data_IF_789208225038
#
_entry.id   IF_789208225038
#
_cell.length_a   1.000
_cell.length_b   1.000
_cell.length_c   1.000
_cell.angle_alpha   90.00
_cell.angle_beta   90.00
_cell.angle_gamma   90.00
#
_symmetry.space_group_name_H-M   'P 1'
#
loop_
_entity.id
_entity.type
_entity.pdbx_description
1 polymer ?
#
# COMPACT_ATOMS: atom_id res chain seq x y z
N UNK A 1 24.91 17.94 2.97
CA UNK A 1 25.56 19.03 2.31
C UNK A 1 25.64 18.37 0.66
N UNK A 2 24.22 17.96 0.19
CA UNK A 2 24.42 17.74 -1.75
C UNK A 2 23.57 18.92 -1.61
N UNK A 3 23.46 19.22 -2.81
CA UNK A 3 22.57 19.95 -3.56
C UNK A 3 21.11 19.86 -3.25
N UNK A 4 20.16 20.77 -2.87
CA UNK A 4 18.56 20.50 -2.82
C UNK A 4 17.84 19.31 -3.80
N UNK A 5 18.35 19.72 -5.34
CA UNK A 5 17.78 19.00 -6.41
C UNK A 5 18.29 17.73 -5.98
N UNK A 6 19.59 17.50 -5.60
CA UNK A 6 19.51 15.86 -5.46
C UNK A 6 18.98 15.45 -4.18
N UNK A 7 18.66 15.94 -3.11
CA UNK A 7 18.28 15.38 -1.92
C UNK A 7 17.15 15.45 -2.32
N UNK A 8 15.98 15.93 -3.32
CA UNK A 8 14.70 16.05 -3.84
C UNK A 8 14.37 14.94 -4.51
N UNK A 9 15.59 14.64 -4.96
CA UNK A 9 15.27 13.10 -5.81
C UNK A 9 15.36 11.92 -5.17
N UNK A 10 16.66 11.88 -4.41
CA UNK A 10 16.55 10.74 -3.22
C UNK A 10 15.57 11.00 -2.46
N UNK A 11 14.69 11.94 -2.21
CA UNK A 11 13.41 11.89 -1.26
C UNK A 11 11.87 11.47 -2.09
N UNK A 12 12.08 11.87 -3.07
CA UNK A 12 11.08 11.41 -4.19
C UNK A 12 10.97 9.82 -4.24
N UNK A 13 12.42 9.11 -5.03
CA UNK A 13 12.86 7.82 -5.19
C UNK A 13 12.74 7.19 -3.45
N UNK A 14 12.72 7.44 -2.24
CA UNK A 14 11.85 7.07 -1.31
C UNK A 14 10.82 6.86 -0.89
N UNK A 15 10.19 8.40 -1.64
CA UNK A 15 8.27 8.06 -1.39
C UNK A 15 8.18 7.05 -2.29
N UNK A 16 8.50 6.85 -3.60
CA UNK A 16 7.85 5.90 -4.24
C UNK A 16 8.22 4.61 -3.85
N UNK A 17 9.34 4.24 -2.85
CA UNK A 17 9.36 2.63 -2.24
C UNK A 17 8.63 2.30 -0.78
N UNK A 18 8.27 3.78 -0.76
CA UNK A 18 8.17 3.93 0.95
C UNK A 18 6.24 3.21 0.80
N UNK A 19 5.84 3.36 -0.14
CA UNK A 19 4.08 2.50 -0.47
C UNK A 19 4.26 0.66 0.23
N UNK A 20 5.17 0.33 -0.40
CA UNK A 20 5.43 -1.05 0.48
C UNK A 20 6.74 -0.92 1.67
N UNK A 21 6.53 0.25 2.50
CA UNK A 21 7.46 0.02 3.33
C UNK A 21 8.63 0.67 3.61
N UNK A 22 9.13 0.40 2.48
CA UNK A 22 10.63 0.15 1.93
C UNK A 22 11.33 1.94 2.03
N UNK A 23 12.49 2.22 2.68
CA UNK A 23 13.22 3.16 3.02
C UNK A 23 14.49 3.11 1.79
N UNK A 24 14.28 2.82 0.19
CA UNK A 24 15.84 2.85 -0.49
C UNK A 24 15.54 3.71 -1.60
N UNK A 25 16.10 3.97 -1.99
CA UNK A 25 16.17 5.20 -3.32
C UNK A 25 16.05 4.27 -4.19
N UNK A 26 16.99 3.75 -4.66
CA UNK A 26 17.42 2.54 -5.32
C UNK A 26 16.29 1.42 -5.71
N UNK A 27 15.82 0.96 -4.94
CA UNK A 27 14.74 0.16 -4.63
C UNK A 27 12.98 1.19 -5.05
N UNK A 28 13.29 2.15 -5.00
CA UNK A 28 12.39 3.29 -5.95
C UNK A 28 12.37 3.60 -7.32
N UNK A 29 13.93 3.18 -7.16
CA UNK A 29 14.60 3.74 -8.75
C UNK A 29 13.79 2.58 -9.97
N UNK A 30 13.58 1.38 -9.11
CA UNK A 30 13.42 -0.26 -9.95
C UNK A 30 11.84 -0.16 -9.91
N UNK A 31 11.21 0.33 -9.05
CA UNK A 31 9.70 0.25 -8.91
C UNK A 31 9.15 1.29 -9.98
N UNK A 32 9.60 2.24 -10.31
CA UNK A 32 10.00 3.64 -11.75
C UNK A 32 9.85 2.81 -12.55
N UNK A 33 10.76 1.85 -12.82
CA UNK A 33 11.20 1.18 -13.99
C UNK A 33 9.54 0.40 -14.43
N UNK A 34 9.26 0.19 -13.37
CA UNK A 34 8.04 -1.30 -13.76
C UNK A 34 6.97 -0.50 -13.83
N UNK A 35 6.74 0.81 -12.76
CA UNK A 35 5.95 1.81 -13.52
C UNK A 35 5.47 1.91 -14.69
N UNK A 36 7.00 3.05 -15.55
CA UNK A 36 7.38 2.54 -16.69
C UNK A 36 6.73 1.63 -18.03
N UNK A 37 7.11 0.68 -17.55
CA UNK A 37 6.29 -0.97 -18.49
C UNK A 37 5.22 -0.89 -18.01
N UNK A 38 4.25 -0.52 -16.99
CA UNK A 38 2.72 -0.49 -17.09
C UNK A 38 2.53 0.39 -17.92
N UNK A 39 2.85 1.72 -17.69
CA UNK A 39 2.42 2.33 -18.31
C UNK A 39 3.22 4.11 -18.31
N UNK A 40 3.95 4.67 -19.03
CA UNK A 40 4.94 5.76 -18.83
C UNK A 40 3.88 7.17 -18.19
N UNK A 41 2.91 7.26 -18.82
CA UNK A 41 1.55 8.32 -18.41
C UNK A 41 0.96 7.94 -16.75
N UNK A 42 1.05 7.03 -16.40
CA UNK A 42 1.13 6.40 -14.63
C UNK A 42 2.18 6.88 -13.97
N UNK A 43 3.05 6.53 -14.70
CA UNK A 43 4.32 7.07 -13.95
C UNK A 43 4.91 8.74 -13.78
N UNK A 44 4.32 9.34 -14.59
CA UNK A 44 4.31 10.83 -15.02
C UNK A 44 3.38 11.17 -13.82
N UNK A 45 2.18 10.71 -14.10
CA UNK A 45 0.97 11.50 -13.09
C UNK A 45 1.28 10.78 -11.30
N UNK A 46 1.95 9.99 -11.25
CA UNK A 46 2.44 9.41 -9.90
C UNK A 46 3.40 10.26 -9.43
N UNK A 47 4.66 10.60 -10.22
CA UNK A 47 5.98 11.35 -10.27
C UNK A 47 5.50 12.33 -9.55
N UNK A 48 4.74 13.56 -10.89
CA UNK A 48 4.22 14.34 -10.15
C UNK A 48 3.27 14.39 -9.11
N UNK A 49 2.26 13.74 -8.42
CA UNK A 49 1.95 13.66 -7.38
C UNK A 49 2.92 13.32 -5.95
N UNK A 50 3.67 12.82 -6.11
CA UNK A 50 4.88 12.32 -5.50
C UNK A 50 5.50 13.51 -5.23
N UNK A 51 6.21 14.26 -5.81
CA UNK A 51 6.51 15.84 -6.22
C UNK A 51 5.84 16.68 -5.43
N UNK A 52 4.54 17.08 -5.67
CA UNK A 52 4.07 17.98 -5.19
C UNK A 52 3.41 17.78 -3.84
N UNK A 53 3.56 16.66 -3.43
CA UNK A 53 3.28 16.09 -1.90
C UNK A 53 4.61 16.39 -0.74
N UNK A 54 5.65 15.83 -1.63
CA UNK A 54 7.34 16.53 -0.96
C UNK A 54 7.21 17.76 -0.81
N UNK A 55 7.24 18.31 -1.86
CA UNK A 55 7.62 20.18 -1.99
C UNK A 55 5.91 20.99 -0.91
N UNK A 56 5.03 20.03 -0.88
CA UNK A 56 3.49 20.67 -0.05
C UNK A 56 4.03 20.23 1.26
N UNK A 57 4.77 18.91 2.05
CA UNK A 57 5.42 18.65 3.01
C UNK A 57 6.40 20.00 3.71
N UNK A 58 8.07 20.43 2.26
CA UNK A 58 8.61 21.27 2.56
C UNK A 58 8.26 22.76 3.17
N UNK A 59 7.10 23.07 2.37
CA UNK A 59 6.18 24.35 2.65
C UNK A 59 5.46 24.65 3.92
N UNK A 60 5.10 23.06 4.54
CA UNK A 60 4.40 23.28 5.58
C UNK A 60 5.32 23.13 6.93
N UNK A 61 6.55 22.65 6.36
CA UNK A 61 7.69 22.83 7.08
C UNK A 61 7.29 21.14 8.03
N UNK A 62 6.87 20.25 7.24
CA UNK A 62 6.78 19.02 8.36
C UNK A 62 8.22 18.61 8.57
N UNK A 63 7.88 17.64 9.37
CA UNK A 63 9.87 17.12 10.21
C UNK A 63 10.22 16.43 8.95
N UNK A 64 11.53 17.26 9.04
CA UNK A 64 12.91 16.90 7.88
C UNK A 64 13.52 15.08 7.90
N UNK A 65 13.52 14.50 9.12
CA UNK A 65 13.66 13.39 9.34
C UNK A 65 12.30 12.19 8.11
N UNK A 66 11.25 12.95 8.85
CA UNK A 66 10.35 11.83 7.73
C UNK A 66 10.41 12.39 6.46
N UNK A 67 10.23 13.75 5.84
CA UNK A 67 10.17 13.92 4.23
C UNK A 67 11.47 13.11 3.97
N UNK A 68 12.49 13.05 4.56
CA UNK A 68 13.80 12.69 3.75
C UNK A 68 13.86 11.01 3.75
N UNK A 69 13.24 10.66 4.98
CA UNK A 69 12.38 9.34 4.49
C UNK A 69 11.59 8.72 3.32
N UNK A 70 11.01 9.50 2.97
CA UNK A 70 9.82 9.84 1.70
C UNK A 70 8.42 9.40 2.61
N UNK A 71 8.45 9.68 3.73
CA UNK A 71 6.81 9.43 4.64
C UNK A 71 5.97 10.42 4.15
N UNK A 72 6.06 11.50 3.24
CA UNK A 72 5.64 12.70 2.81
C UNK A 72 5.25 12.30 1.45
N UNK A 73 6.18 11.35 1.02
CA UNK A 73 5.94 11.15 -0.92
C UNK A 73 5.21 10.00 -1.57
N UNK A 74 4.92 8.61 -0.64
CA UNK A 74 4.33 8.10 -0.83
C UNK A 74 2.77 7.91 -1.34
N UNK A 75 2.05 9.04 -0.41
CA UNK A 75 0.53 8.67 -0.43
C UNK A 75 0.40 9.67 -1.96
N UNK A 76 1.06 10.64 -2.37
CA UNK A 76 1.16 12.11 -3.64
C UNK A 76 1.37 10.79 -4.56
N UNK A 77 2.23 9.81 -4.65
CA UNK A 77 2.65 8.62 -5.79
C UNK A 77 1.42 7.68 -6.02
N UNK A 78 0.78 7.27 -4.87
CA UNK A 78 -0.41 6.82 -5.10
C UNK A 78 -1.84 7.39 -5.45
N UNK A 79 -2.09 8.79 -5.30
CA UNK A 79 -3.24 9.91 -5.59
C UNK A 79 -2.42 10.22 -7.23
N UNK A 80 -1.38 10.13 -7.51
CA UNK A 80 -1.31 10.19 -8.90
C UNK A 80 -1.47 9.28 -9.63
N UNK A 81 -1.00 8.03 -9.24
CA UNK A 81 -1.08 6.76 -9.96
C UNK A 81 -2.50 6.56 -10.06
N UNK A 82 -3.39 6.17 -9.38
CA UNK A 82 -5.20 5.76 -9.12
C UNK A 82 -5.77 6.67 -9.78
N UNK A 83 -5.54 8.27 -9.78
CA UNK A 83 -6.01 9.28 -10.64
C UNK A 83 -6.25 9.04 -12.10
N UNK A 84 -5.13 8.10 -12.53
CA UNK A 84 -4.74 8.11 -13.83
C UNK A 84 -5.65 6.39 -14.16
N UNK A 85 -5.65 5.42 -13.12
CA UNK A 85 -5.93 4.48 -13.37
C UNK A 85 -7.32 4.11 -13.85
N UNK A 86 -8.47 5.51 -12.47
CA UNK A 86 -9.66 5.59 -12.82
C UNK A 86 -9.97 6.58 -13.58
N UNK A 87 -9.60 7.31 -14.39
CA UNK A 87 -10.08 8.22 -15.45
C UNK A 87 -10.34 7.68 -16.36
N UNK A 88 -11.49 8.04 -16.83
CA UNK A 88 -11.91 7.70 -18.46
C UNK A 88 -11.78 8.40 -19.57
N UNK A 89 -11.16 9.43 -19.20
CA UNK A 89 -10.60 10.16 -20.63
C UNK A 89 -8.66 9.25 -21.35
N UNK A 90 -8.44 8.39 -20.63
CA UNK A 90 -7.36 7.67 -21.15
C UNK A 90 -5.99 8.31 -20.90
N UNK A 91 -4.92 7.63 -21.47
CA UNK A 91 -3.66 8.15 -21.23
C UNK A 91 -3.50 9.38 -21.78
N UNK A 92 -2.76 10.27 -21.45
CA UNK A 92 -2.05 11.73 -21.86
C UNK A 92 -2.91 12.88 -21.96
N UNK A 93 -3.94 12.54 -20.93
CA UNK A 93 -5.01 13.72 -20.70
C UNK A 93 -4.36 14.56 -19.46
N UNK A 94 -3.46 15.45 -20.04
CA UNK A 94 -3.00 16.63 -19.77
C UNK A 94 -3.80 17.27 -18.61
N UNK A 95 -4.98 17.69 -18.88
CA UNK A 95 -5.93 18.37 -17.63
C UNK A 95 -5.96 17.51 -16.68
N UNK A 96 -5.78 16.37 -16.51
CA UNK A 96 -5.62 15.53 -15.30
C UNK A 96 -4.43 15.77 -13.85
N UNK A 97 -3.33 16.96 -14.50
CA UNK A 97 -2.25 17.12 -14.00
C UNK A 97 -2.87 18.40 -13.11
N UNK A 98 -3.17 19.51 -13.14
CA UNK A 98 -3.64 20.23 -12.03
C UNK A 98 -5.10 19.63 -10.89
N UNK A 99 -5.91 18.74 -11.03
CA UNK A 99 -6.42 18.05 -9.82
C UNK A 99 -5.19 16.73 -9.27
N UNK A 100 -4.28 16.45 -10.02
CA UNK A 100 -3.13 15.57 -9.68
C UNK A 100 -2.54 16.37 -8.58
N UNK A 101 -2.12 17.56 -8.71
CA UNK A 101 -1.23 18.46 -7.90
C UNK A 101 -2.11 18.84 -6.78
N UNK A 102 -3.45 19.50 -6.72
CA UNK A 102 -4.70 20.00 -5.67
C UNK A 102 -4.45 18.52 -4.67
N UNK A 103 -4.71 17.30 -5.16
CA UNK A 103 -4.84 16.09 -4.82
C UNK A 103 -3.93 15.56 -3.78
N UNK A 104 -2.19 16.01 -4.03
CA UNK A 104 -1.69 15.33 -3.69
C UNK A 104 -1.35 16.62 -2.64
N UNK A 105 -1.67 17.86 -3.20
CA UNK A 105 -1.28 19.33 -1.86
C UNK A 105 -2.11 18.41 -0.48
N UNK A 106 -2.97 17.79 -0.23
CA UNK A 106 -3.30 17.51 0.66
C UNK A 106 -2.77 16.57 1.47
N UNK A 107 -2.25 14.85 1.21
CA UNK A 107 -1.67 14.10 1.55
C UNK A 107 -0.91 14.55 2.68
N UNK A 108 0.13 15.35 3.03
CA UNK A 108 0.72 16.14 3.74
C UNK A 108 0.08 16.63 4.91
N UNK A 109 -0.97 17.09 4.66
CA UNK A 109 -1.87 17.74 5.69
C UNK A 109 -2.68 16.27 6.24
N UNK A 110 -3.44 15.94 5.85
CA UNK A 110 -4.34 14.54 6.03
C UNK A 110 -2.94 13.75 6.98
N UNK A 111 -1.88 13.32 6.24
CA UNK A 111 -1.03 12.08 7.16
C UNK A 111 -0.63 13.71 8.32
N UNK A 112 -0.28 14.44 8.67
CA UNK A 112 -0.66 15.47 9.72
C UNK A 112 -1.60 15.55 11.08
N UNK A 113 -2.90 15.68 10.22
CA UNK A 113 -4.19 15.15 11.00
C UNK A 113 -4.15 14.06 11.57
N UNK A 114 -4.26 13.12 10.97
CA UNK A 114 -3.87 11.71 11.24
C UNK A 114 -3.08 11.02 12.54
N UNK A 115 -1.44 11.68 12.27
CA UNK A 115 -0.43 11.42 13.08
C UNK A 115 -0.82 12.17 14.33
N UNK A 116 -1.33 13.30 14.14
CA UNK A 116 -1.51 13.60 15.97
C UNK A 116 -2.58 13.18 16.53
N UNK A 117 -3.67 12.25 15.65
CA UNK A 117 -4.22 11.50 16.77
C UNK A 117 -3.53 10.19 16.74
N UNK A 118 -3.15 9.40 16.31
CA UNK A 118 -2.62 7.97 15.63
C UNK A 118 -0.84 7.92 16.52
N UNK A 119 -0.21 8.86 17.05
CA UNK A 119 0.81 8.93 17.83
C UNK A 119 0.21 8.53 19.06
N UNK A 120 -0.69 9.05 19.67
CA UNK A 120 -0.98 8.46 20.77
C UNK A 120 -0.92 7.29 21.30
N UNK A 121 -1.43 5.95 19.94
CA UNK A 121 -1.26 5.40 20.41
C UNK A 121 0.12 4.25 20.00
N UNK A 122 1.28 5.24 19.23
CA UNK A 122 2.08 4.92 18.61
C UNK A 122 2.02 3.88 17.44
N UNK A 123 0.71 4.35 16.87
CA UNK A 123 0.45 3.82 15.31
C UNK A 123 0.83 4.35 13.87
N UNK A 124 1.03 4.02 12.81
CA UNK A 124 1.21 4.56 11.66
C UNK A 124 -0.16 5.35 10.92
N UNK A 125 0.18 6.54 10.39
CA UNK A 125 -1.24 6.60 8.89
C UNK A 125 -0.97 5.70 8.22
N UNK A 126 0.05 5.01 7.78
CA UNK A 126 -0.61 4.25 6.51
C UNK A 126 -0.73 4.64 5.01
N UNK A 127 -1.46 4.59 4.23
CA UNK A 127 -1.98 4.61 2.86
C UNK A 127 -3.39 5.57 3.23
N UNK A 128 -3.80 5.98 4.36
CA UNK A 128 -5.18 6.21 4.74
C UNK A 128 -5.23 7.60 4.39
N UNK A 129 -4.03 8.78 3.89
CA UNK A 129 -4.33 9.91 3.42
C UNK A 129 -4.39 10.33 2.14
N UNK A 130 -4.17 8.89 1.05
CA UNK A 130 -3.91 8.58 -0.16
C UNK A 130 -5.73 8.14 -0.37
N UNK A 131 -6.16 7.28 0.52
CA UNK A 131 -7.42 6.67 0.37
C UNK A 131 -8.47 7.46 0.73
N UNK A 132 -8.35 8.53 1.46
CA UNK A 132 -9.24 9.72 1.82
C UNK A 132 -9.28 10.35 0.64
N UNK A 133 -8.08 11.10 0.31
CA UNK A 133 -8.06 12.29 -0.90
C UNK A 133 -8.20 11.64 -2.18
N UNK A 134 -8.01 10.18 -2.60
CA UNK A 134 -8.54 9.64 -3.99
C UNK A 134 -10.12 9.44 -3.64
N UNK A 135 -10.60 8.99 -3.17
CA UNK A 135 -11.91 8.58 -2.70
C UNK A 135 -12.85 9.97 -2.52
N UNK A 136 -12.58 10.64 -2.03
CA UNK A 136 -13.07 12.16 -2.14
C UNK A 136 -13.30 12.71 -3.29
N UNK A 137 -12.01 12.64 -4.42
CA UNK A 137 -11.75 13.18 -5.56
C UNK A 137 -12.49 12.23 -6.87
N UNK A 138 -12.81 11.05 -6.32
CA UNK A 138 -13.58 10.23 -7.42
C UNK A 138 -14.96 10.17 -7.09
N UNK A 139 -15.45 10.97 -5.75
CA UNK A 139 -16.99 10.90 -5.39
C UNK A 139 -17.42 12.34 -5.82
N UNK A 140 -16.35 13.03 -5.91
CA UNK A 140 -16.67 14.80 -5.91
C UNK A 140 -16.96 14.74 -7.56
N UNK A 141 -16.00 14.08 -8.48
CA UNK A 141 -16.29 13.82 -10.39
C UNK A 141 -16.87 13.25 -10.53
N UNK A 142 -16.93 11.11 -10.26
CA UNK A 142 -17.47 10.46 -10.80
C UNK A 142 -17.91 10.36 -12.18
N UNK A 143 -18.78 8.98 -12.38
CA UNK A 143 -18.29 9.12 -13.93
C UNK A 143 -19.42 10.33 -15.09
N UNK A 144 -19.99 10.61 -14.57
CA UNK A 144 -21.00 11.65 -15.41
C UNK A 144 -20.37 13.33 -15.24
N UNK A 145 -18.74 13.28 -14.51
CA UNK A 145 -18.29 14.59 -14.89
C UNK A 145 -17.84 14.80 -16.29
N UNK A 146 -18.44 16.38 -16.61
CA UNK A 146 -18.14 16.60 -18.00
C UNK A 146 -16.67 16.80 -18.19
N UNK A 147 -15.67 17.15 -17.15
CA UNK A 147 -14.31 17.69 -17.62
C UNK A 147 -13.52 16.27 -17.44
N UNK A 148 -13.71 15.82 -15.76
CA UNK A 148 -13.00 14.58 -15.16
C UNK A 148 -14.07 13.47 -14.93
N UNK A 149 -14.44 12.77 -15.76
CA UNK A 149 -15.67 11.02 -16.00
C UNK A 149 -14.00 10.17 -15.84
N UNK A 150 -14.81 9.67 -14.46
CA UNK A 150 -14.08 8.73 -13.75
C UNK A 150 -14.90 7.22 -14.26
N UNK A 151 -14.20 6.03 -14.42
CA UNK A 151 -14.09 4.94 -14.81
C UNK A 151 -15.33 4.34 -14.35
N UNK A 152 -16.56 3.72 -14.84
CA UNK A 152 -17.71 3.42 -14.28
C UNK A 152 -17.90 1.85 -13.10
N UNK A 153 -17.68 2.14 -12.38
CA UNK A 153 -17.70 1.07 -11.03
C UNK A 153 -19.06 0.78 -10.40
N UNK A 154 -19.51 -0.47 -11.29
CA UNK A 154 -21.07 -1.33 -10.74
C UNK A 154 -20.88 -2.52 -9.67
N UNK A 155 -22.11 -1.86 -8.69
CA UNK A 155 -21.99 -3.11 -7.62
C UNK A 155 -22.78 -4.47 -8.86
N UNK A 156 -21.96 -5.52 -7.93
CA UNK A 156 -22.46 -7.16 -8.62
C UNK A 156 -24.01 -6.76 -8.73
N UNK A 157 -25.18 -6.97 -9.67
CA UNK A 157 -26.05 -7.20 -10.01
C UNK A 157 -26.97 -8.60 -9.37
N UNK A 158 -25.79 -9.78 -9.76
CA UNK A 158 -26.17 -11.23 -9.62
C UNK A 158 -24.97 -11.79 -8.99
N UNK A 159 -25.81 -13.04 -8.22
CA UNK A 159 -24.25 -14.34 -8.02
C UNK A 159 -23.75 -14.62 -9.07
N UNK A 160 -22.38 -14.26 -9.06
CA UNK A 160 -21.50 -14.66 -10.19
C UNK A 160 -21.69 -16.62 -10.77
N UNK A 161 -21.55 -16.31 -11.78
CA UNK A 161 -22.18 -18.21 -12.19
C UNK A 161 -20.28 -18.39 -12.01
N UNK A 162 -19.46 -19.62 -10.91
CA UNK A 162 -18.29 -19.92 -11.04
C UNK A 162 -18.63 -21.62 -12.07
N UNK A 163 -17.69 -21.65 -12.57
CA UNK A 163 -17.60 -22.72 -13.39
C UNK A 163 -15.69 -23.57 -12.74
N UNK A 164 -16.38 -23.85 -11.64
CA UNK A 164 -15.08 -24.68 -11.64
C UNK A 164 -13.97 -25.37 -12.58
N UNK A 165 -14.23 -26.16 -13.19
CA UNK A 165 -13.26 -26.55 -14.30
C UNK A 165 -12.75 -25.79 -15.01
N UNK A 166 -13.72 -24.42 -14.98
CA UNK A 166 -12.68 -23.03 -16.34
C UNK A 166 -11.34 -22.45 -15.66
N UNK A 167 -11.02 -22.92 -14.49
CA UNK A 167 -9.64 -22.59 -13.40
C UNK A 167 -8.55 -22.61 -14.33
N UNK A 168 -7.72 -21.66 -14.65
CA UNK A 168 -6.66 -21.23 -15.32
C UNK A 168 -5.64 -21.14 -14.40
N UNK A 169 -4.83 -22.66 -13.71
CA UNK A 169 -3.36 -22.57 -12.54
C UNK A 169 -2.43 -21.96 -13.31
N UNK A 170 -1.82 -21.50 -14.28
CA UNK A 170 -0.57 -20.44 -14.92
C UNK A 170 -0.96 -19.06 -14.39
N UNK A 171 -2.76 -18.77 -14.48
CA UNK A 171 -2.72 -17.22 -14.39
C UNK A 171 -3.05 -17.16 -12.82
N UNK A 172 -3.92 -18.52 -12.05
CA UNK A 172 -3.36 -18.27 -10.63
C UNK A 172 -1.91 -17.53 -10.43
N UNK A 173 -1.02 -18.84 -10.41
CA UNK A 173 0.18 -18.51 -10.04
C UNK A 173 0.89 -17.17 -10.64
N UNK A 174 0.08 -16.27 -12.15
CA UNK A 174 0.69 -15.05 -12.44
C UNK A 174 -0.27 -13.92 -11.12
N UNK A 175 -1.44 -14.51 -10.88
CA UNK A 175 -1.86 -13.32 -9.97
C UNK A 175 -1.16 -12.70 -8.85
N UNK A 176 -0.03 -13.99 -8.41
CA UNK A 176 0.88 -13.53 -7.28
C UNK A 176 1.52 -12.08 -7.74
N UNK A 177 2.38 -12.21 -8.40
CA UNK A 177 3.14 -10.87 -9.01
C UNK A 177 2.24 -9.83 -8.79
N UNK A 178 0.87 -9.96 -10.25
CA UNK A 178 0.03 -8.88 -10.17
C UNK A 178 -0.23 -8.49 -9.25
N UNK A 179 -0.50 -9.16 -8.19
CA UNK A 179 -1.52 -8.68 -6.73
C UNK A 179 -0.33 -7.88 -5.94
N UNK A 180 1.10 -7.70 -6.41
CA UNK A 180 1.84 -7.14 -5.87
C UNK A 180 2.01 -5.63 -6.55
N UNK A 181 1.67 -5.88 -7.80
CA UNK A 181 2.04 -5.10 -8.81
C UNK A 181 0.52 -3.93 -8.50
N UNK A 182 -0.21 -4.64 -8.10
CA UNK A 182 -1.70 -3.82 -8.05
C UNK A 182 -1.89 -2.69 -7.19
N UNK A 183 -0.67 -2.85 -6.16
CA UNK A 183 -0.63 -2.03 -4.84
C UNK A 183 -0.56 -0.72 -5.55
N UNK A 184 0.10 -0.41 -6.63
CA UNK A 184 0.25 0.48 -7.24
C UNK A 184 -0.62 0.64 -8.41
N UNK A 185 -1.99 0.00 -8.35
CA UNK A 185 -2.85 0.04 -9.49
C UNK A 185 -2.20 -0.86 -11.07
N UNK A 186 -0.93 -1.81 -11.26
CA UNK A 186 -0.80 -2.33 -12.09
C UNK A 186 -1.13 -3.57 -12.07
N UNK A 187 -1.76 -3.83 -12.77
CA UNK A 187 -2.02 -5.13 -13.94
C UNK A 187 -1.07 -6.60 -14.44
N UNK A 188 -0.03 -5.09 -14.81
CA UNK A 188 1.17 -6.62 -15.75
C UNK A 188 1.99 -7.35 -14.96
N UNK A 189 1.46 -8.05 -15.05
CA UNK A 189 3.15 -9.55 -14.27
C UNK A 189 4.14 -9.11 -13.98
N UNK A 190 4.95 -8.57 -14.88
CA UNK A 190 6.21 -8.37 -15.12
C UNK A 190 6.60 -6.82 -14.55
N UNK A 191 5.69 -5.85 -14.35
CA UNK A 191 5.69 -4.52 -13.58
C UNK A 191 5.89 -5.27 -11.86
N UNK A 192 4.37 -6.25 -11.43
CA UNK A 192 4.62 -6.82 -10.16
C UNK A 192 5.90 -7.49 -10.12
N UNK A 193 6.33 -8.66 -10.80
CA UNK A 193 7.64 -9.21 -10.51
C UNK A 193 8.89 -8.26 -10.39
N UNK A 194 8.96 -6.96 -11.07
CA UNK A 194 10.25 -5.91 -10.96
C UNK A 194 9.88 -5.30 -9.48
N UNK A 195 8.54 -4.93 -9.15
CA UNK A 195 8.32 -4.60 -7.56
C UNK A 195 8.91 -5.65 -6.94
N UNK A 196 8.53 -6.80 -6.76
CA UNK A 196 9.36 -7.99 -6.00
C UNK A 196 10.48 -8.05 -5.90
N UNK A 197 11.33 -7.53 -7.44
CA UNK A 197 13.00 -7.51 -7.23
C UNK A 197 13.15 -6.47 -6.53
N UNK A 198 12.47 -5.15 -5.93
CA UNK A 198 12.64 -4.13 -5.53
C UNK A 198 12.91 -4.24 -4.34
N UNK A 199 11.77 -5.01 -3.57
CA UNK A 199 11.51 -5.27 -2.30
C UNK A 199 12.48 -6.34 -1.79
N UNK A 200 12.85 -6.90 -2.18
CA UNK A 200 14.08 -8.23 -2.06
C UNK A 200 15.46 -7.27 -2.23
N UNK A 201 16.00 -6.56 -2.89
CA UNK A 201 17.15 -5.66 -2.92
C UNK A 201 16.57 -5.15 -1.64
N UNK A 202 15.25 -4.53 -1.15
CA UNK A 202 15.82 -4.17 0.28
C UNK A 202 15.58 -4.64 1.57
N UNK A 203 15.27 -5.69 1.22
CA UNK A 203 14.60 -6.64 2.56
C UNK A 203 13.84 -7.94 1.94
N UNK A 204 14.73 -9.00 1.90
CA UNK A 204 14.26 -10.50 1.57
C UNK A 204 12.50 -10.70 2.48
N UNK A 205 12.39 -10.15 3.85
CA UNK A 205 11.57 -10.73 4.29
C UNK A 205 10.63 -9.81 4.18
N UNK A 206 10.42 -8.61 3.37
CA UNK A 206 9.53 -7.72 2.48
C UNK A 206 9.11 -8.49 1.59
N UNK A 207 10.41 -8.84 0.39
CA UNK A 207 9.72 -9.35 -0.32
C UNK A 207 8.56 -10.58 0.03
N UNK A 208 9.58 -11.58 0.77
CA UNK A 208 8.69 -12.80 0.96
C UNK A 208 7.11 -12.92 1.48
N UNK A 209 7.48 -11.70 2.75
CA UNK A 209 5.65 -11.32 3.53
C UNK A 209 4.74 -10.75 1.77
N UNK A 210 5.00 -10.06 0.79
CA UNK A 210 4.14 -9.27 -0.07
C UNK A 210 4.12 -10.36 -0.71
N UNK A 211 4.84 -11.84 -1.26
CA UNK A 211 4.59 -12.81 -2.40
C UNK A 211 3.37 -13.93 -1.75
N UNK A 212 3.91 -13.99 0.07
CA UNK A 212 2.83 -14.66 0.38
C UNK A 212 1.69 -14.08 0.51
N UNK A 213 1.33 -13.19 1.08
CA UNK A 213 0.49 -11.89 1.58
C UNK A 213 -0.75 -12.03 0.14
N UNK A 214 0.11 -11.73 -1.03
CA UNK A 214 -0.15 -11.99 -1.83
C UNK A 214 -1.43 -12.71 -2.39
N UNK A 215 -0.35 -14.76 -2.45
CA UNK A 215 -0.92 -15.22 -2.35
C UNK A 215 -1.82 -16.07 -1.19
N UNK A 216 -2.21 -15.61 -0.49
CA UNK A 216 -2.70 -15.94 0.59
C UNK A 216 -4.48 -14.97 0.60
N UNK A 217 -4.57 -14.11 -0.21
CA UNK A 217 -5.49 -13.41 -0.61
C UNK A 217 -6.11 -13.82 -2.13
N UNK A 218 -5.29 -14.89 -2.92
CA UNK A 218 -5.50 -15.10 -3.72
C UNK A 218 -6.85 -17.03 -3.50
N UNK A 219 -6.45 -17.35 -2.53
CA UNK A 219 -6.03 -18.54 -1.60
C UNK A 219 -7.88 -17.86 -1.06
N UNK A 220 -7.86 -16.33 -0.55
CA UNK A 220 -9.00 -16.29 0.50
C UNK A 220 -10.21 -15.93 -0.82
N UNK A 221 -9.91 -15.31 -1.41
CA UNK A 221 -10.76 -15.37 -2.77
C UNK A 221 -11.21 -16.37 -3.61
N UNK A 222 -10.75 -17.14 -3.58
CA UNK A 222 -10.96 -18.59 -4.17
C UNK A 222 -12.14 -19.11 -3.12
N UNK A 223 -11.84 -19.22 -1.84
CA UNK A 223 -12.15 -19.63 -0.55
C UNK A 223 -13.95 -19.23 -0.60
N UNK A 224 -14.33 -18.06 -1.10
CA UNK A 224 -15.47 -17.42 -1.33
C UNK A 224 -16.16 -17.09 -2.52
N UNK A 225 -15.40 -18.33 -3.29
CA UNK A 225 -16.25 -18.49 -4.71
C UNK A 225 -16.05 -17.10 -6.00
N UNK A 226 -15.01 -16.29 -5.46
CA UNK A 226 -14.47 -15.28 -6.06
C UNK A 226 -14.59 -14.96 -7.92
N UNK A 227 -15.18 -14.68 -8.54
CA UNK A 227 -14.80 -15.21 -10.22
C UNK A 227 -13.52 -14.82 -10.27
N UNK A 228 -12.84 -15.81 -11.15
CA UNK A 228 -11.12 -15.96 -11.54
C UNK A 228 -10.88 -14.92 -12.14
N UNK A 229 -11.47 -14.00 -12.81
CA UNK A 229 -10.95 -12.78 -13.78
C UNK A 229 -10.41 -11.68 -12.76
N UNK A 230 -11.58 -11.60 -11.81
CA UNK A 230 -10.62 -10.31 -11.01
C UNK A 230 -9.52 -10.90 -9.85
N UNK A 231 -9.47 -12.36 -9.37
CA UNK A 231 -8.06 -13.07 -9.27
C UNK A 231 -6.99 -12.98 -9.96
N UNK A 232 -7.20 -13.04 -11.19
CA UNK A 232 -6.34 -13.08 -11.96
C UNK A 232 -5.62 -11.65 -12.02
N UNK A 233 -6.62 -10.73 -12.08
CA UNK A 233 -6.36 -9.16 -11.96
C UNK A 233 -5.46 -8.45 -10.79
N UNK A 234 -5.45 -9.67 -9.59
CA UNK A 234 -5.09 -9.47 -8.70
C UNK A 234 -6.03 -8.47 -7.19
N UNK A 235 -7.11 -8.23 -7.83
CA UNK A 235 -7.78 -7.12 -7.41
C UNK A 235 -7.80 -8.04 -5.76
N UNK A 236 -7.75 -9.06 -5.65
CA UNK A 236 -8.19 -9.51 -4.11
C UNK A 236 -6.75 -9.49 -3.30
N UNK A 237 -5.77 -9.45 -4.09
CA UNK A 237 -4.45 -9.79 -3.22
C UNK A 237 -3.26 -9.00 -2.64
N UNK A 238 -3.30 -7.85 -3.57
CA UNK A 238 -2.69 -6.35 -2.93
C UNK A 238 -3.01 -5.99 -1.89
N UNK A 239 -4.25 -5.94 -1.08
CA UNK A 239 -4.12 -5.32 0.15
C UNK A 239 -3.98 -6.60 1.01
N UNK A 240 -3.65 -7.41 1.04
CA UNK A 240 -3.22 -9.04 1.69
C UNK A 240 -1.97 -8.83 2.00
N UNK A 241 -1.29 -8.50 0.73
CA UNK A 241 0.72 -8.31 0.62
C UNK A 241 0.94 -7.47 1.51
N UNK A 242 0.04 -5.84 1.53
CA UNK A 242 0.33 -5.06 2.29
C UNK A 242 0.25 -5.84 3.67
N UNK A 243 -1.16 -6.20 4.00
CA UNK A 243 -1.27 -6.21 5.33
C UNK A 243 -0.17 -7.12 6.05
N UNK A 244 0.51 -8.41 5.08
CA UNK A 244 1.55 -9.63 5.92
C UNK A 244 2.55 -8.38 5.90
N UNK A 245 3.01 -7.59 4.76
CA UNK A 245 4.18 -7.43 4.89
C UNK A 245 4.32 -6.07 6.46
N UNK A 246 2.78 -5.11 6.46
CA UNK A 246 2.75 -4.20 7.86
C UNK A 246 3.27 -5.36 9.50
N UNK A 247 2.69 -6.76 9.26
CA UNK A 247 2.63 -7.04 10.41
C UNK A 247 3.90 -8.31 10.34
N UNK A 248 3.99 -8.93 9.20
CA UNK A 248 5.28 -9.69 9.11
C UNK A 248 6.61 -9.16 9.56
N UNK A 249 7.05 -8.48 10.50
CA UNK A 249 8.22 -7.81 10.65
C UNK A 249 8.59 -6.25 11.12
N UNK A 250 7.39 -5.44 9.79
CA UNK A 250 7.62 -4.21 10.06
C UNK A 250 7.22 -3.53 11.40
N UNK A 251 6.22 -3.51 11.42
CA UNK A 251 5.77 -2.97 12.44
C UNK A 251 5.28 -4.19 13.81
N UNK A 252 5.49 -5.52 13.38
CA UNK A 252 5.43 -6.46 14.30
C UNK A 252 6.99 -7.40 14.43
N UNK A 253 7.85 -7.34 15.61
CA UNK A 253 9.00 -7.84 15.07
C UNK A 253 8.87 -9.39 15.06
N UNK A 254 9.29 -9.96 13.65
CA UNK A 254 9.19 -11.22 13.30
C UNK A 254 9.36 -12.40 14.26
N UNK A 255 8.70 -13.20 14.60
CA UNK A 255 8.41 -14.50 14.77
C UNK A 255 7.47 -15.33 14.05
N UNK A 256 7.67 -16.92 14.80
CA UNK A 256 6.42 -17.83 14.42
C UNK A 256 5.22 -17.10 14.53
N UNK A 257 5.16 -16.44 15.74
CA UNK A 257 3.38 -16.20 16.24
C UNK A 257 2.96 -14.82 15.02
N UNK A 258 4.16 -14.08 15.40
CA UNK A 258 4.01 -12.60 14.21
C UNK A 258 4.02 -13.08 13.00
N UNK A 259 4.32 -13.91 12.31
CA UNK A 259 4.55 -14.64 11.55
C UNK A 259 2.68 -15.09 11.05
N UNK A 260 2.54 -16.25 11.73
CA UNK A 260 0.78 -16.48 11.66
C UNK A 260 -0.53 -15.65 11.83
N UNK A 261 -0.03 -14.23 12.66
CA UNK A 261 -0.48 -13.52 12.61
C UNK A 261 -0.80 -12.41 11.69
N UNK A 262 0.55 -12.40 11.08
CA UNK A 262 0.38 -11.94 9.59
C UNK A 262 -0.60 -12.25 8.62
N UNK A 263 -0.83 -13.28 8.59
CA UNK A 263 -1.63 -14.50 7.43
C UNK A 263 -2.57 -14.31 8.12
N UNK A 264 -3.23 -14.20 9.20
CA UNK A 264 -4.26 -13.97 9.43
C UNK A 264 -5.29 -12.32 9.40
N UNK A 265 -3.92 -11.24 9.54
CA UNK A 265 -4.09 -9.85 9.46
C UNK A 265 -4.54 -9.76 7.87
N UNK A 266 -3.96 -11.27 6.99
CA UNK A 266 -4.26 -10.86 5.70
C UNK A 266 -5.54 -11.41 4.93
N UNK A 267 -6.23 -12.01 5.60
CA UNK A 267 -7.77 -13.35 5.59
C UNK A 267 -8.45 -12.27 5.94
N UNK A 268 -8.64 -11.74 6.91
CA UNK A 268 -9.32 -11.02 7.71
C UNK A 268 -10.69 -10.03 6.88
N UNK A 269 -9.87 -9.65 6.04
CA UNK A 269 -10.54 -8.83 4.75
C UNK A 269 -11.98 -9.58 4.37
N UNK A 270 -11.54 -11.37 4.19
CA UNK A 270 -12.97 -11.89 3.38
C UNK A 270 -13.85 -12.46 4.41
N UNK A 271 -13.67 -12.74 5.62
CA UNK A 271 -15.10 -12.15 6.46
C UNK A 271 -15.78 -11.49 7.19
N UNK A 272 -17.04 -11.91 7.11
CA UNK A 272 -18.35 -11.05 7.14
C UNK A 272 -18.23 -10.17 7.57
N UNK A 273 -17.33 -9.57 8.49
CA UNK A 273 -17.63 -8.02 9.09
C UNK A 273 -16.80 -6.90 7.63
N UNK A 274 -16.96 -7.23 6.37
CA UNK A 274 -16.77 -6.46 5.59
C UNK A 274 -17.98 -5.30 4.80
N UNK A 275 -19.00 -5.41 5.43
CA UNK A 275 -20.31 -5.35 4.78
C UNK A 275 -20.12 -3.48 5.09
N UNK A 276 -19.31 -2.51 6.09
CA UNK A 276 -18.78 -0.99 6.03
C UNK A 276 -17.51 -1.49 4.69
N UNK A 277 -16.83 -2.32 4.59
CA UNK A 277 -15.52 -1.77 3.66
C UNK A 277 -15.68 -2.44 1.95
N UNK A 278 -17.16 -2.71 1.89
CA UNK A 278 -17.63 -2.93 0.47
C UNK A 278 -18.92 -1.61 -0.04
N UNK A 279 -18.74 -0.97 1.72
CA UNK A 279 -19.59 0.69 1.16
C UNK A 279 -19.49 1.59 0.02
N UNK A 280 -17.88 1.62 -0.11
CA UNK A 280 -17.87 2.07 -1.79
C UNK A 280 -17.94 1.74 -2.91
N UNK A 281 -18.26 0.57 -2.75
CA UNK A 281 -18.48 -0.06 -4.15
C UNK A 281 -19.92 0.26 -4.56
N UNK A 282 -20.70 -0.26 -3.29
CA UNK A 282 -22.21 0.49 -3.56
C UNK A 282 -22.29 1.90 -3.91
N UNK A 283 -21.73 3.08 -3.78
CA UNK A 283 -21.95 4.07 -4.42
C UNK A 283 -20.88 4.24 -5.07
N UNK A 284 -20.15 3.17 -5.72
CA UNK A 284 -19.62 3.40 -7.30
C UNK A 284 -18.30 3.65 -7.14
N UNK A 285 -17.51 3.23 -5.86
CA UNK A 285 -16.46 3.91 -6.29
C UNK A 285 -14.92 2.52 -5.90
N UNK A 286 -13.77 3.05 -5.76
CA UNK A 286 -13.20 1.57 -5.81
C UNK A 286 -12.60 1.61 -4.33
N UNK A 287 -12.27 0.32 -3.38
CA UNK A 287 -12.13 0.02 -2.22
C UNK A 287 -10.42 0.34 -1.99
N UNK A 288 -9.67 0.54 -2.93
CA UNK A 288 -8.48 1.18 -3.26
C UNK A 288 -7.55 0.18 -1.98
N UNK A 289 -7.01 1.12 -0.84
CA UNK A 289 -6.22 0.43 0.36
C UNK A 289 -6.74 0.79 1.55
N UNK A 290 -8.45 0.93 1.71
CA UNK A 290 -8.88 1.01 2.54
C UNK A 290 -9.01 -0.34 3.79
N UNK A 291 -9.05 -1.35 2.89
CA UNK A 291 -9.24 -2.86 4.11
C UNK A 291 -7.82 -3.38 4.84
N UNK A 292 -6.73 -2.78 3.78
CA UNK A 292 -5.09 -2.83 4.28
C UNK A 292 -5.25 -2.38 5.35
N UNK A 293 -5.37 -0.62 5.45
CA UNK A 293 -5.40 0.20 6.02
C UNK A 293 -6.18 0.05 7.61
N UNK A 294 -7.21 -0.07 7.59
CA UNK A 294 -7.93 -1.08 8.91
C UNK A 294 -7.91 -2.41 9.19
N UNK A 295 -7.99 -3.41 8.44
CA UNK A 295 -7.10 -4.60 9.29
C UNK A 295 -5.64 -4.18 9.87
N UNK A 296 -4.75 -3.68 9.32
CA UNK A 296 -3.82 -3.82 9.58
C UNK A 296 -3.53 -2.86 11.16
N UNK A 297 -4.55 -1.65 11.14
CA UNK A 297 -4.83 -0.85 12.69
C UNK A 297 -5.41 -1.50 13.13
N UNK A 298 -6.12 -2.04 13.09
CA UNK A 298 -6.98 -3.09 13.87
C UNK A 298 -5.83 -4.36 14.99
N UNK A 299 -4.79 -4.66 14.04
CA UNK A 299 -3.99 -5.81 14.48
C UNK A 299 -3.19 -5.28 15.26
N UNK A 300 -2.70 -3.47 14.69
CA UNK A 300 -1.98 -3.32 15.66
C UNK A 300 -1.99 -2.77 17.29
N UNK A 301 -3.27 -2.70 17.19
CA UNK A 301 -4.18 -2.23 18.42
C UNK A 301 -3.94 -3.63 19.15
N UNK A 302 -4.08 -4.93 18.85
CA UNK A 302 -3.86 -6.07 20.04
C UNK A 302 -3.03 -6.02 20.59
N UNK A 303 -3.62 -6.14 21.78
CA UNK A 303 -1.92 -6.56 22.94
C UNK A 303 -2.38 -7.67 23.28
N UNK A 304 -1.31 -8.38 23.77
CA UNK A 304 -1.50 -9.87 24.00
C UNK A 304 -0.51 -10.11 25.18
N UNK A 305 -0.94 -11.01 26.29
CA UNK A 305 0.28 -11.19 27.34
C UNK A 305 1.43 -12.32 26.59
N UNK A 306 1.48 -12.54 25.29
CA UNK A 306 2.11 -13.48 24.62
C UNK A 306 4.06 -12.43 24.49
N UNK A 307 4.79 -12.58 25.16
CA UNK A 307 5.97 -11.56 25.08
C UNK A 307 6.69 -12.20 23.22
N UNK A 308 6.23 -12.87 22.48
CA UNK A 308 6.78 -13.18 21.27
C UNK A 308 5.37 -12.11 20.24
N UNK A 309 4.77 -12.02 20.67
CA UNK A 309 3.81 -10.75 19.79
C UNK A 309 3.92 -9.65 20.35
N UNK A 310 5.16 -8.91 19.86
CA UNK A 310 6.23 -7.66 20.01
C UNK A 310 5.97 -6.72 19.18
N UNK A 311 5.52 -5.82 19.37
CA UNK A 311 4.90 -4.26 18.27
C UNK A 311 6.04 -3.58 18.76
N UNK A 312 6.53 -3.45 17.68
CA UNK A 312 7.54 -2.12 17.20
C UNK A 312 7.47 -0.86 18.01
N UNK A 313 7.78 -0.09 18.44
CA UNK A 313 8.16 1.20 18.76
C UNK A 313 8.23 2.08 17.48
N UNK A 314 7.40 2.95 17.03
CA UNK A 314 7.41 3.02 15.39
C UNK A 314 8.87 3.82 15.20
N UNK A 315 9.54 4.89 16.26
CA UNK A 315 10.78 5.31 16.43
C UNK A 315 11.80 4.86 16.39
N UNK A 316 11.69 3.30 16.16
CA UNK A 316 12.65 2.42 16.07
C UNK A 316 12.97 1.34 14.84
N UNK A 317 11.10 1.37 14.36
CA UNK A 317 11.02 0.99 12.89
C UNK A 317 11.87 1.16 11.73
N UNK A 318 12.54 0.05 10.95
CA UNK A 318 13.35 0.35 9.94
C UNK A 318 12.84 -0.94 8.89
N UNK A 319 13.38 -2.37 9.10
CA UNK A 319 12.70 -3.09 8.16
C UNK A 319 13.27 -4.54 9.08
N UNK A 320 12.48 -5.43 8.32
CA UNK A 320 12.59 -6.64 9.24
C UNK A 320 13.58 -7.82 10.06
N UNK A 321 14.72 -7.30 9.64
CA UNK A 321 15.82 -7.99 9.90
C UNK A 321 16.57 -6.69 10.72
N UNK A 322 16.19 -5.90 10.76
CA UNK A 322 17.02 -4.66 11.77
C UNK A 322 15.87 -5.16 13.17
N UNK A 323 14.69 -5.03 12.96
CA UNK A 323 13.80 -4.85 13.83
C UNK A 323 13.36 -6.39 14.58
N UNK A 324 13.78 -7.03 14.00
CA UNK A 324 14.36 -8.70 14.60
C UNK A 324 15.30 -8.39 15.81
N UNK A 325 16.33 -8.03 15.01
CA UNK A 325 17.63 -7.90 16.02
C UNK A 325 17.48 -6.89 17.12
N UNK A 326 16.59 -6.18 17.01
CA UNK A 326 16.68 -4.95 18.11
C UNK A 326 15.84 -5.51 19.02
N UNK A 327 14.23 -6.66 18.95
CA UNK A 327 13.79 -7.20 19.87
C UNK A 327 14.58 -8.06 19.96
N UNK A 328 15.09 -8.98 20.06
CA UNK A 328 16.05 -9.99 20.50
C UNK A 328 16.91 -8.92 21.83
N UNK A 329 17.59 -7.90 21.41
CA UNK A 329 18.15 -7.44 22.42
C UNK A 329 17.55 -7.07 23.27
N UNK A 330 16.24 -6.64 23.05
CA UNK A 330 15.36 -5.84 24.39
C UNK A 330 15.00 -6.83 25.12
N UNK A 331 14.77 -8.38 24.31
CA UNK A 331 14.33 -9.38 25.24
C UNK A 331 15.64 -10.19 25.97
N UNK A 332 16.63 -9.99 25.77
CA UNK A 332 17.84 -10.18 26.41
C UNK A 332 17.63 -9.40 27.49
N UNK A 333 17.98 -8.25 27.67
CA UNK A 333 18.30 -7.38 28.51
C UNK A 333 17.04 -7.26 29.75
N UNK A 334 15.56 -7.47 29.13
CA UNK A 334 14.74 -7.97 30.25
C UNK A 334 14.65 -9.22 30.87
N UNK A 335 15.57 -10.34 30.20
CA UNK A 335 16.35 -11.60 31.08
C UNK A 335 16.90 -11.46 31.82
N UNK A 336 17.89 -10.43 31.69
CA UNK A 336 19.19 -10.15 32.20
C UNK A 336 19.19 -9.37 33.72
N UNK A 337 17.74 -8.62 33.61
CA UNK A 337 16.89 -7.75 34.65
C UNK A 337 16.37 -8.47 35.80
N UNK A 338 16.14 -9.97 35.31
CA UNK A 338 15.29 -10.72 35.94
C UNK A 338 16.22 -11.50 37.21
N UNK A 339 17.01 -11.62 36.80
CA UNK A 339 18.48 -12.32 36.92
C UNK A 339 19.03 -11.62 38.06
#
# INVERSE_FOLDING_TARGET
DKPLTVQLVDWILRGTSQVMFVNNPFSGLIILVGLFIQSPWWMLTGCAGTTVSTLTALALSQDRSAISAGLHGYNGLLVGLLMSVFSDKGDYYWWLLPPVAVISMACPILSSALGSIFSKWDLPVFTLPFNIAVTLYLAATGHYNPFFPTSLIKPAASVPNVTWSAIKVPLLLQSIPVGVGQVYGCENPWTGGIILVALLVSSPLICLHAAIGSAVGMFAALSIATPFDSIYLGLHNYNCALACVAIGGMFYALTWQTHLLSLACGIKRYHKASVCLSFPLQLGLPLCTWPFCFSALLFLLINSDNPAIYKMPLCKVTYPEANRIYYLRMKRRASEARR
#
